data_IF_845851712440
#
_entry.id   IF_845851712440
#
_cell.length_a   1.000
_cell.length_b   1.000
_cell.length_c   1.000
_cell.angle_alpha   90.00
_cell.angle_beta   90.00
_cell.angle_gamma   90.00
#
_symmetry.space_group_name_H-M   'P 1'
#
loop_
_entity.id
_entity.type
_entity.pdbx_description
1 polymer ?
#
# COMPACT_ATOMS: atom_id res chain seq x y z
N UNK A 1 4.19 3.31 78.07
CA UNK A 1 3.70 2.42 77.06
C UNK A 1 3.98 2.85 75.65
N UNK A 2 4.79 2.17 74.76
CA UNK A 2 5.59 2.32 73.88
C UNK A 2 4.99 1.77 72.23
N UNK A 3 4.44 2.48 71.36
CA UNK A 3 3.92 2.08 70.31
C UNK A 3 5.33 2.26 69.04
N UNK A 4 5.68 0.58 69.07
CA UNK A 4 6.92 0.63 67.91
C UNK A 4 6.70 1.46 66.53
N UNK A 5 7.65 2.57 66.62
CA UNK A 5 7.83 2.67 65.19
C UNK A 5 8.83 1.61 64.54
N UNK A 6 7.74 0.98 62.79
CA UNK A 6 8.56 -0.31 62.58
C UNK A 6 9.33 0.71 61.30
N UNK A 7 10.76 0.58 62.00
CA UNK A 7 11.62 0.97 60.80
C UNK A 7 11.79 0.38 59.36
N UNK A 8 11.59 0.16 58.19
CA UNK A 8 11.45 -0.52 56.83
C UNK A 8 13.28 -1.02 57.46
N UNK A 9 13.64 -2.35 56.91
CA UNK A 9 15.06 -2.82 57.14
C UNK A 9 15.60 -2.31 56.15
N UNK A 10 16.92 -1.60 56.04
CA UNK A 10 17.80 -0.87 55.10
C UNK A 10 18.59 -2.46 54.24
N UNK A 11 17.74 -2.93 52.95
CA UNK A 11 18.75 -3.25 51.89
C UNK A 11 17.20 -3.92 51.51
N UNK A 12 15.74 -3.48 51.53
CA UNK A 12 15.05 -3.85 50.25
C UNK A 12 14.77 -3.39 49.13
N UNK A 13 15.77 -3.97 47.81
CA UNK A 13 15.49 -3.54 46.92
C UNK A 13 14.48 -3.57 46.17
N UNK A 14 14.07 -2.62 45.56
CA UNK A 14 13.05 -1.97 45.07
C UNK A 14 12.92 -3.08 44.05
N UNK A 15 12.26 -3.90 43.93
CA UNK A 15 12.29 -5.05 42.62
C UNK A 15 11.55 -4.04 41.76
N UNK A 16 12.01 -3.60 41.10
CA UNK A 16 11.02 -2.58 39.93
C UNK A 16 10.13 -3.73 39.26
N UNK A 17 9.18 -4.19 39.18
CA UNK A 17 8.32 -4.73 38.36
C UNK A 17 8.14 -4.46 37.11
N UNK A 18 8.75 -5.61 36.21
CA UNK A 18 9.09 -5.10 34.61
C UNK A 18 7.47 -4.74 34.18
N UNK A 19 7.69 -3.45 33.74
CA UNK A 19 6.56 -2.48 33.53
C UNK A 19 6.43 -3.35 32.27
N UNK A 20 5.11 -4.41 31.82
CA UNK A 20 4.22 -4.88 30.68
C UNK A 20 4.19 -3.97 29.64
N UNK A 21 5.66 -4.52 28.56
CA UNK A 21 5.53 -3.65 27.10
C UNK A 21 4.56 -3.70 26.51
N UNK A 22 2.92 -3.45 26.85
CA UNK A 22 2.06 -3.33 26.30
C UNK A 22 2.13 -3.08 24.85
N UNK A 23 1.89 -3.90 23.45
CA UNK A 23 2.31 -3.13 21.95
C UNK A 23 1.58 -1.69 21.86
N UNK A 24 2.32 -0.79 22.04
CA UNK A 24 1.88 0.41 21.80
C UNK A 24 1.56 0.49 20.17
N UNK A 25 0.69 0.68 19.40
CA UNK A 25 0.24 0.59 17.92
C UNK A 25 0.94 1.98 17.80
N UNK A 26 2.14 2.34 16.63
CA UNK A 26 2.46 3.31 16.36
C UNK A 26 1.94 4.01 15.18
N UNK A 27 1.88 5.09 14.79
CA UNK A 27 1.17 5.45 13.49
C UNK A 27 2.08 4.89 12.33
N UNK A 28 3.57 4.77 12.56
CA UNK A 28 4.43 4.53 11.52
C UNK A 28 4.48 3.03 11.69
N UNK A 29 4.24 1.97 12.53
CA UNK A 29 3.88 1.00 12.86
C UNK A 29 2.49 0.18 11.85
N UNK A 30 1.68 1.10 11.80
CA UNK A 30 0.30 0.79 10.98
C UNK A 30 0.45 1.62 9.63
N UNK A 31 1.31 2.80 9.18
CA UNK A 31 1.73 2.83 7.52
C UNK A 31 2.61 2.07 7.42
N UNK A 32 3.78 0.89 7.30
CA UNK A 32 4.08 0.19 7.09
C UNK A 32 3.60 -0.86 6.40
N UNK A 33 2.82 -1.36 7.10
CA UNK A 33 2.04 -2.86 6.39
C UNK A 33 0.81 -2.35 5.23
N UNK A 34 0.53 -1.15 5.73
CA UNK A 34 -0.95 -0.48 5.23
C UNK A 34 -0.36 -0.24 3.22
N UNK A 35 1.45 0.40 3.64
CA UNK A 35 1.86 0.84 2.22
C UNK A 35 2.36 -0.50 1.32
N UNK A 36 2.54 -1.46 1.86
CA UNK A 36 3.32 -2.84 1.58
C UNK A 36 2.14 -3.41 0.73
N UNK A 37 1.06 -3.51 1.69
CA UNK A 37 -0.53 -4.26 1.25
C UNK A 37 -0.90 -3.34 -0.34
N UNK A 38 -1.07 -2.15 0.04
CA UNK A 38 -1.35 -1.46 -1.18
C UNK A 38 -0.15 -1.56 -2.08
N UNK A 39 0.29 -0.78 -1.78
CA UNK A 39 1.72 -1.20 -2.80
C UNK A 39 1.37 -2.28 -3.85
N UNK A 40 1.83 -3.68 -3.29
CA UNK A 40 1.71 -4.89 -3.72
C UNK A 40 0.19 -4.91 -5.16
N UNK A 41 -0.85 -4.80 -3.95
CA UNK A 41 -2.25 -4.70 -4.54
C UNK A 41 -2.44 -3.65 -5.85
N UNK A 42 -2.17 -2.47 -5.59
CA UNK A 42 -1.98 -1.36 -6.75
C UNK A 42 -1.07 -2.32 -8.01
N UNK A 43 0.18 -2.33 -7.97
CA UNK A 43 1.07 -2.65 -8.63
C UNK A 43 0.77 -3.96 -9.18
N UNK A 44 -0.07 -5.05 -8.81
CA UNK A 44 -0.53 -5.90 -10.01
C UNK A 44 -1.74 -5.78 -10.53
N UNK A 45 -2.94 -5.11 -9.49
CA UNK A 45 -4.07 -4.39 -10.33
C UNK A 45 -3.84 -3.77 -11.72
N UNK A 46 -2.96 -2.54 -11.42
CA UNK A 46 -2.20 -2.10 -12.65
C UNK A 46 -1.51 -3.02 -13.59
N UNK A 47 -0.41 -3.44 -13.29
CA UNK A 47 0.28 -4.74 -14.01
C UNK A 47 -0.84 -5.02 -14.90
N UNK A 48 -1.94 -5.61 -14.70
CA UNK A 48 -2.70 -6.51 -15.24
C UNK A 48 -3.24 -5.72 -16.47
N UNK A 49 -4.00 -4.32 -15.85
CA UNK A 49 -4.21 -3.27 -16.80
C UNK A 49 -3.23 -2.95 -18.03
N UNK A 50 -1.84 -2.68 -17.47
CA UNK A 50 -1.02 -2.61 -18.38
C UNK A 50 -0.90 -3.75 -19.67
N UNK A 51 -1.15 -4.90 -19.53
CA UNK A 51 -1.26 -6.40 -20.39
C UNK A 51 -2.07 -5.74 -21.24
N UNK A 52 -3.13 -5.45 -20.99
CA UNK A 52 -4.14 -5.03 -22.08
C UNK A 52 -3.53 -4.13 -22.91
N UNK A 53 -2.67 -3.52 -23.06
CA UNK A 53 -2.16 -3.03 -24.53
C UNK A 53 -2.35 -4.39 -25.56
N UNK A 54 -2.12 -5.34 -25.45
CA UNK A 54 -2.07 -6.67 -26.49
C UNK A 54 -3.67 -6.74 -26.47
N UNK A 55 -4.21 -6.85 -27.71
CA UNK A 55 -5.04 -7.14 -27.94
C UNK A 55 -6.11 -8.34 -28.10
N UNK A 56 -5.53 -9.20 -28.06
CA UNK A 56 -5.44 -10.58 -27.77
C UNK A 56 -6.08 -10.83 -26.14
N UNK A 57 -5.63 -9.84 -25.56
CA UNK A 57 -5.55 -9.66 -24.17
C UNK A 57 -6.69 -9.33 -23.57
N UNK A 58 -6.88 -8.68 -24.18
CA UNK A 58 -8.03 -7.12 -24.53
C UNK A 58 -9.42 -7.76 -24.50
N UNK A 59 -8.68 -8.55 -26.06
CA UNK A 59 -10.31 -9.73 -26.27
C UNK A 59 -10.71 -10.28 -25.18
N UNK A 60 -9.79 -10.95 -24.50
CA UNK A 60 -9.98 -12.09 -23.51
C UNK A 60 -10.31 -11.66 -21.92
N UNK A 61 -9.97 -10.14 -22.49
CA UNK A 61 -10.28 -9.76 -20.78
C UNK A 61 -11.78 -10.16 -19.97
N UNK A 62 -11.30 -10.48 -18.66
CA UNK A 62 -13.03 -11.37 -17.88
C UNK A 62 -13.96 -10.16 -18.12
N UNK A 63 -15.13 -10.85 -18.75
CA UNK A 63 -16.32 -10.43 -18.94
C UNK A 63 -16.82 -9.77 -17.11
N UNK A 64 -16.24 -10.17 -16.40
CA UNK A 64 -16.88 -10.20 -14.96
C UNK A 64 -16.50 -8.44 -14.88
N UNK A 65 -15.22 -7.96 -15.46
CA UNK A 65 -15.06 -6.59 -15.54
C UNK A 65 -15.76 -5.70 -16.42
N UNK A 66 -16.87 -5.59 -16.11
CA UNK A 66 -18.34 -5.43 -16.86
C UNK A 66 -17.54 -3.70 -17.56
N UNK A 67 -17.12 -2.95 -16.76
CA UNK A 67 -16.38 -1.54 -17.25
C UNK A 67 -15.67 -1.19 -18.17
N UNK A 68 -14.49 -2.47 -18.51
CA UNK A 68 -13.65 -2.20 -19.30
C UNK A 68 -14.40 -2.43 -21.15
N UNK A 69 -15.18 -2.56 -21.10
CA UNK A 69 -15.94 -2.21 -22.77
C UNK A 69 -16.81 -0.81 -22.16
N UNK A 70 -16.96 0.02 -21.17
CA UNK A 70 -17.46 1.00 -21.78
C UNK A 70 -16.33 2.16 -21.58
N UNK A 71 -15.45 2.22 -21.96
CA UNK A 71 -14.38 3.23 -21.95
C UNK A 71 -13.05 2.74 -23.23
N UNK A 72 -12.10 3.43 -23.89
CA UNK A 72 -11.22 3.13 -25.04
C UNK A 72 -10.01 2.54 -23.86
N UNK A 73 -9.47 1.23 -24.76
CA UNK A 73 -8.87 0.48 -23.93
C UNK A 73 -7.20 1.34 -23.76
N UNK A 74 -6.81 2.18 -24.74
CA UNK A 74 -5.76 2.99 -24.07
C UNK A 74 -5.86 3.86 -22.37
N UNK A 75 -6.97 3.95 -22.53
CA UNK A 75 -7.53 4.40 -20.78
C UNK A 75 -7.78 3.36 -19.69
N UNK A 76 -7.39 2.09 -20.04
CA UNK A 76 -7.52 1.59 -19.47
C UNK A 76 -6.24 0.73 -18.92
N UNK A 77 -5.21 1.03 -19.87
CA UNK A 77 -3.92 0.94 -19.93
C UNK A 77 -3.18 2.12 -19.23
N UNK A 78 -3.44 3.31 -19.19
CA UNK A 78 -2.88 4.61 -18.37
C UNK A 78 -3.33 4.05 -17.38
N UNK A 79 -4.28 4.19 -17.25
CA UNK A 79 -5.04 3.91 -15.29
C UNK A 79 -3.99 2.41 -14.40
N UNK A 80 -3.81 1.37 -15.25
CA UNK A 80 -2.77 0.44 -15.15
C UNK A 80 -1.19 1.10 -14.85
N UNK A 81 -0.65 1.70 -15.75
CA UNK A 81 0.42 2.38 -15.40
C UNK A 81 0.22 3.47 -14.00
N UNK A 82 -0.42 4.10 -13.94
CA UNK A 82 -0.71 5.06 -12.69
C UNK A 82 -0.83 4.60 -12.16
N UNK A 83 -1.62 3.34 -11.59
CA UNK A 83 -1.64 2.21 -10.32
C UNK A 83 -0.08 1.30 -10.19
N UNK A 84 0.79 0.96 -11.53
CA UNK A 84 1.89 0.52 -11.18
C UNK A 84 3.08 1.68 -10.42
N UNK A 85 3.01 2.55 -11.14
CA UNK A 85 3.82 3.59 -10.66
C UNK A 85 3.31 3.91 -8.95
N UNK A 86 1.96 4.38 -8.84
CA UNK A 86 1.70 4.72 -7.21
C UNK A 86 1.92 3.82 -6.34
N UNK A 87 1.53 2.30 -6.86
CA UNK A 87 1.90 1.34 -6.10
C UNK A 87 3.71 0.77 -5.62
N UNK A 88 4.35 0.84 -6.85
CA UNK A 88 5.62 1.27 -6.32
C UNK A 88 6.37 2.54 -5.50
N UNK A 89 5.74 3.66 -5.87
CA UNK A 89 5.85 4.75 -5.15
C UNK A 89 5.19 4.90 -3.73
N UNK A 90 4.44 3.66 -3.39
CA UNK A 90 3.93 3.77 -2.06
C UNK A 90 5.45 3.30 -0.98
N UNK A 91 6.28 2.27 -1.70
CA UNK A 91 7.28 1.62 -1.19
C UNK A 91 8.76 1.82 -1.18
N UNK A 92 8.72 1.90 -2.38
CA UNK A 92 10.52 2.36 -2.98
C UNK A 92 11.10 4.04 -2.12
N UNK A 93 10.02 5.14 -2.46
CA UNK A 93 10.96 6.08 -1.81
C UNK A 93 10.93 6.18 -0.43
N UNK A 94 9.67 5.74 0.27
CA UNK A 94 9.70 5.71 1.45
C UNK A 94 10.72 4.97 2.45
N UNK A 95 11.20 3.34 1.44
CA UNK A 95 11.96 2.86 2.26
C UNK A 95 13.56 2.95 1.84
N UNK A 96 14.18 3.51 0.92
CA UNK A 96 15.53 3.89 0.32
C UNK A 96 15.23 5.17 1.01
N UNK A 97 14.60 6.21 1.58
CA UNK A 97 14.74 7.86 1.83
C UNK A 97 14.97 8.55 0.52
N UNK A 98 14.93 8.36 -0.79
CA UNK A 98 15.01 9.10 -1.85
C UNK A 98 13.79 9.68 -2.15
N UNK A 99 14.11 11.12 -2.00
CA UNK A 99 12.81 11.57 -2.13
C UNK A 99 11.64 10.95 -1.88
N UNK A 100 11.48 10.79 -0.38
CA UNK A 100 10.15 10.62 -0.12
C UNK A 100 8.88 11.04 0.36
N UNK A 101 9.01 12.37 -0.41
CA UNK A 101 8.03 12.83 -0.80
C UNK A 101 6.62 12.74 -1.98
N UNK A 102 7.86 11.59 -2.30
CA UNK A 102 6.86 10.56 -3.66
C UNK A 102 5.55 10.09 -3.15
N UNK A 103 5.97 8.87 -1.81
CA UNK A 103 5.41 8.59 -1.56
C UNK A 103 4.01 9.09 -0.99
N UNK A 104 3.56 10.20 -0.24
CA UNK A 104 2.67 10.64 -0.31
C UNK A 104 2.00 11.11 -1.63
N UNK A 105 2.72 11.77 -2.88
CA UNK A 105 2.03 11.92 -3.96
C UNK A 105 1.80 10.62 -4.43
N UNK A 106 2.20 9.52 -4.80
CA UNK A 106 1.76 8.26 -4.89
C UNK A 106 0.67 7.82 -4.36
N UNK A 107 0.38 8.19 -2.80
CA UNK A 107 -0.94 7.34 -2.07
C UNK A 107 -1.78 8.53 -3.03
N UNK A 108 -1.46 10.02 -2.80
CA UNK A 108 -2.52 11.26 -3.37
C UNK A 108 -3.27 10.73 -4.99
N UNK A 109 -2.12 10.13 -5.72
CA UNK A 109 -2.92 9.68 -7.46
C UNK A 109 -3.55 8.43 -7.34
N UNK A 110 -3.17 7.52 -6.22
CA UNK A 110 -3.98 6.43 -6.21
C UNK A 110 -5.33 6.65 -5.86
N UNK A 111 -5.49 7.98 -4.46
CA UNK A 111 -6.28 8.02 -4.04
C UNK A 111 -7.53 8.70 -5.09
N UNK A 112 -6.94 9.66 -5.52
CA UNK A 112 -7.62 10.69 -6.69
C UNK A 112 -8.39 9.46 -8.21
N UNK A 113 -7.29 8.46 -7.81
CA UNK A 113 -7.88 7.57 -9.00
C UNK A 113 -9.19 6.74 -8.37
N UNK A 114 -9.29 6.16 -7.50
CA UNK A 114 -10.05 5.62 -7.11
C UNK A 114 -11.63 6.60 -6.54
N UNK A 115 -10.88 7.71 -6.15
CA UNK A 115 -12.72 8.49 -6.55
C UNK A 115 -13.09 8.46 -7.63
N UNK A 116 -12.34 8.93 -8.96
CA UNK A 116 -12.66 8.66 -10.28
C UNK A 116 -13.50 7.48 -10.47
N UNK A 117 -12.54 6.53 -10.14
CA UNK A 117 -13.62 5.26 -10.53
C UNK A 117 -14.62 4.93 -9.61
N UNK A 118 -14.91 5.30 -8.40
CA UNK A 118 -15.96 5.05 -7.68
C UNK A 118 -16.79 6.66 -8.37
N UNK A 119 -16.91 7.46 -8.58
CA UNK A 119 -17.87 8.24 -9.36
C UNK A 119 -18.12 7.69 -10.52
N UNK A 120 -17.23 7.23 -11.69
CA UNK A 120 -17.09 6.68 -13.01
C UNK A 120 -18.37 5.13 -12.24
N UNK A 121 -18.47 4.49 -11.51
CA UNK A 121 -19.34 3.50 -11.50
C UNK A 121 -20.74 4.06 -11.07
N UNK A 122 -20.92 4.73 -10.01
CA UNK A 122 -21.74 5.83 -9.56
C UNK A 122 -22.96 5.91 -10.54
N UNK A 123 -22.06 6.90 -11.52
CA UNK A 123 -23.11 6.96 -13.08
C UNK A 123 -23.57 6.32 -13.38
N UNK A 124 -22.88 4.66 -13.85
CA UNK A 124 -23.44 3.72 -14.59
C UNK A 124 -24.44 2.82 -13.53
N UNK A 125 -24.65 3.31 -12.17
CA UNK A 125 -25.53 2.55 -11.37
C UNK A 125 -24.52 1.12 -10.93
N UNK A 126 -23.49 1.25 -11.28
CA UNK A 126 -22.64 -0.27 -10.95
C UNK A 126 -21.89 -0.37 -9.17
N UNK A 127 -23.17 -0.39 -8.08
CA UNK A 127 -23.18 0.38 -6.79
C UNK A 127 -22.42 -1.23 -6.27
N UNK A 128 -22.53 -2.32 -6.70
CA UNK A 128 -21.49 -2.87 -6.25
C UNK A 128 -20.02 -3.02 -6.07
N UNK A 129 -19.11 -1.72 -6.97
CA UNK A 129 -17.82 -1.62 -6.96
C UNK A 129 -17.40 -0.36 -5.85
N UNK A 130 -18.02 0.31 -5.50
CA UNK A 130 -17.75 1.43 -4.84
C UNK A 130 -17.74 1.11 -3.65
N UNK A 131 -17.71 0.39 -2.74
CA UNK A 131 -17.40 0.17 -1.66
C UNK A 131 -16.10 -0.40 -1.46
N UNK A 132 -15.00 -0.90 -2.63
CA UNK A 132 -13.95 -1.58 -2.97
C UNK A 132 -13.17 -0.18 -3.16
N UNK A 133 -13.96 1.21 -3.34
CA UNK A 133 -12.68 2.05 -4.33
C UNK A 133 -12.97 3.04 -2.60
N UNK A 134 -13.74 3.23 -1.82
CA UNK A 134 -13.89 4.04 -0.91
C UNK A 134 -12.69 3.36 0.46
N UNK A 135 -12.80 1.72 0.27
CA UNK A 135 -11.75 1.29 1.12
C UNK A 135 -10.15 1.36 0.58
N UNK A 136 -10.18 1.23 -0.73
CA UNK A 136 -8.97 1.38 -1.55
C UNK A 136 -8.42 3.03 -1.50
N UNK A 137 -9.20 3.81 -2.02
CA UNK A 137 -9.26 5.52 -1.91
C UNK A 137 -9.08 5.51 -0.49
N UNK A 138 -9.60 5.33 0.18
CA UNK A 138 -9.91 5.87 2.04
C UNK A 138 -8.30 4.98 2.61
N UNK A 139 -7.78 3.87 1.83
CA UNK A 139 -6.54 3.70 2.55
C UNK A 139 -5.03 4.32 2.35
N UNK A 140 -5.54 4.37 0.94
CA UNK A 140 -4.18 5.29 0.26
C UNK A 140 -4.74 6.89 0.42
N UNK A 141 -5.63 7.42 0.76
CA UNK A 141 -5.99 8.72 1.05
C UNK A 141 -5.47 8.59 2.72
N UNK A 142 -6.05 8.17 3.28
CA UNK A 142 -4.69 7.75 5.14
C UNK A 142 -3.61 7.42 4.88
N UNK A 143 -2.60 7.15 4.22
CA UNK A 143 -1.35 7.11 3.46
C UNK A 143 -0.84 8.13 3.16
N UNK A 144 -0.86 9.08 2.63
CA UNK A 144 -1.02 9.95 2.00
C UNK A 144 -1.02 11.18 3.17
N UNK A 145 -1.71 11.54 4.27
CA UNK A 145 -1.81 12.26 4.83
C UNK A 145 -1.03 11.78 6.11
N UNK A 146 -0.73 10.47 6.44
CA UNK A 146 -0.08 9.97 7.30
C UNK A 146 1.67 10.28 6.88
N UNK A 147 2.08 9.70 5.91
CA UNK A 147 3.00 10.39 5.22
C UNK A 147 3.62 11.97 4.71
N UNK A 148 2.36 12.26 4.69
CA UNK A 148 2.84 13.62 4.18
C UNK A 148 2.88 14.55 5.22
N UNK A 149 2.04 14.85 6.38
CA UNK A 149 2.22 15.31 7.23
C UNK A 149 2.15 14.84 8.93
N UNK A 150 1.77 13.67 8.34
CA UNK A 150 1.74 12.99 10.64
C UNK A 150 3.00 12.21 11.19
N UNK A 151 3.94 11.89 9.87
CA UNK A 151 4.52 11.24 9.92
C UNK A 151 5.58 10.49 8.67
N UNK A 152 6.34 12.09 8.47
CA UNK A 152 6.92 12.01 7.27
C UNK A 152 8.17 11.37 7.26
N UNK A 153 9.07 10.68 6.05
CA UNK A 153 10.10 10.35 6.24
C UNK A 153 11.33 10.91 5.84
N UNK A 154 11.85 10.84 6.77
CA UNK A 154 13.71 11.76 6.57
C UNK A 154 14.14 11.12 5.46
N UNK A 155 14.16 12.34 4.65
CA UNK A 155 15.57 12.38 3.58
C UNK A 155 16.81 11.31 4.17
N UNK A 156 17.40 10.28 3.01
CA UNK A 156 18.51 9.77 3.23
C UNK A 156 19.10 9.43 2.08
N UNK A 157 20.77 9.52 2.22
CA UNK A 157 20.90 8.57 0.86
C UNK A 157 21.54 6.78 0.70
N UNK A 158 21.05 6.74 -0.55
CA UNK A 158 21.04 5.27 -0.87
C UNK A 158 22.08 4.25 0.29
N UNK A 159 22.19 3.40 0.76
CA UNK A 159 23.63 2.23 0.82
C UNK A 159 23.32 1.42 0.38
N UNK A 160 24.12 0.23 -0.02
CA UNK A 160 24.04 -0.94 -0.48
C UNK A 160 23.18 -1.77 0.05
N UNK A 161 22.75 -1.44 1.62
CA UNK A 161 21.91 -2.47 2.49
C UNK A 161 20.62 -1.88 1.52
N UNK A 162 20.44 -0.87 1.58
CA UNK A 162 18.78 -0.48 1.11
C UNK A 162 18.69 -0.56 -0.53
N UNK A 163 19.42 -0.85 -1.49
CA UNK A 163 19.73 -0.61 -2.92
C UNK A 163 19.52 -2.37 -2.74
N UNK A 164 19.77 -3.21 -1.97
CA UNK A 164 19.90 -4.77 -1.98
C UNK A 164 18.12 -4.79 -1.58
N UNK A 165 17.80 -4.05 -0.45
CA UNK A 165 16.23 -4.58 0.38
C UNK A 165 15.68 -3.76 -1.09
N UNK A 166 15.75 -2.80 -1.77
CA UNK A 166 15.23 -2.26 -2.86
C UNK A 166 14.82 -3.29 -4.18
N UNK A 167 16.06 -4.24 -4.72
CA UNK A 167 15.97 -5.50 -5.79
C UNK A 167 15.48 -6.36 -4.91
N UNK A 168 15.40 -7.02 -3.71
CA UNK A 168 14.56 -7.74 -3.18
C UNK A 168 13.09 -7.52 -3.22
N UNK A 169 12.16 -6.52 -2.79
CA UNK A 169 11.30 -5.87 -3.13
C UNK A 169 10.34 -5.81 -4.50
N UNK A 170 11.27 -5.02 -5.51
CA UNK A 170 11.13 -5.54 -7.10
C UNK A 170 11.09 -6.77 -7.24
N UNK A 171 12.04 -7.70 -6.93
CA UNK A 171 12.14 -9.42 -7.20
C UNK A 171 10.86 -10.04 -6.79
N UNK A 172 10.19 -9.69 -5.17
CA UNK A 172 9.20 -10.20 -4.67
C UNK A 172 7.72 -9.46 -5.41
N UNK A 173 7.75 -8.10 -5.73
CA UNK A 173 6.28 -7.79 -6.29
C UNK A 173 6.45 -8.35 -8.18
N UNK A 174 7.97 -8.75 -8.62
CA UNK A 174 7.50 -9.16 -9.97
C UNK A 174 7.04 -10.83 -9.86
N UNK A 175 7.27 -11.69 -8.91
CA UNK A 175 7.40 -12.89 -8.36
C UNK A 175 5.69 -12.98 -7.76
N UNK A 176 5.64 -12.14 -7.13
CA UNK A 176 4.41 -12.60 -6.19
C UNK A 176 3.11 -12.02 -6.96
N UNK A 177 3.43 -10.97 -7.72
CA UNK A 177 2.31 -10.07 -8.24
C UNK A 177 2.61 -10.50 -9.67
N UNK A 178 3.41 -9.74 -10.38
CA UNK A 178 3.49 -9.77 -12.04
C UNK A 178 3.39 -11.19 -12.71
N UNK A 179 4.59 -11.81 -11.90
CA UNK A 179 4.50 -13.31 -13.11
C UNK A 179 2.92 -14.30 -12.56
N UNK A 180 2.74 -14.26 -11.53
CA UNK A 180 1.10 -14.77 -11.40
C UNK A 180 -0.04 -14.72 -12.39
N UNK A 181 0.35 -13.01 -12.41
CA UNK A 181 -0.78 -12.15 -13.07
C UNK A 181 -0.52 -12.26 -14.49
N UNK A 182 0.82 -12.47 -14.74
CA UNK A 182 0.79 -12.37 -16.57
C UNK A 182 0.52 -14.03 -16.80
N UNK A 183 0.81 -14.79 -16.14
CA UNK A 183 0.69 -16.66 -16.17
C UNK A 183 -1.04 -16.79 -16.33
N UNK A 184 -1.64 -15.75 -15.33
CA UNK A 184 -3.11 -15.92 -15.50
C UNK A 184 -3.91 -15.85 -17.17
N UNK A 185 -3.50 -14.44 -16.84
CA UNK A 185 -3.94 -13.63 -18.20
C UNK A 185 -3.32 -14.06 -19.79
N UNK A 186 -2.38 -15.32 -19.70
CA UNK A 186 -1.74 -15.28 -21.02
C UNK A 186 -2.45 -16.76 -20.98
N UNK A 187 -2.27 -17.66 -20.07
CA UNK A 187 -2.52 -19.00 -19.87
C UNK A 187 -4.28 -19.96 -19.66
N UNK A 188 -4.90 -18.80 -18.91
CA UNK A 188 -5.93 -18.95 -18.58
C UNK A 188 -7.26 -18.40 -19.20
N UNK A 189 -7.98 -18.53 -19.93
CA UNK A 189 -8.80 -18.25 -20.86
C UNK A 189 -9.85 -18.27 -19.94
N UNK A 190 -10.37 -16.62 -19.49
CA UNK A 190 -11.71 -16.32 -19.14
C UNK A 190 -12.69 -16.60 -19.73
#
# INVERSE_FOLDING_TARGET
>A
MNPQITERPPGAKDIEQPKGRGRRFTLNGVLWPLQVVFGFFFAGSGFGKVLLYDGVLYAAAPRAVAWYAAVPQPLIVFIGVCEVLGGVGLILPAMTGVKPKLTPLAAAGLTLTMILAAGFHIVRGEYALVPANLLLGGGTAFIAVGRGKLRPVAPATITTSRALQSFAVLGALALLVCAPTWYTMTNVQF
#
